data_IF_462143709456
#
_entry.id   IF_462143709456
#
_cell.length_a   1.000
_cell.length_b   1.000
_cell.length_c   1.000
_cell.angle_alpha   90.00
_cell.angle_beta   90.00
_cell.angle_gamma   90.00
#
_symmetry.space_group_name_H-M   'P 1'
#
loop_
_entity.id
_entity.type
_entity.pdbx_description
1 polymer ?
#
# COMPACT_ATOMS: atom_id res chain seq x y z
N UNK A 1 11.91 7.60 24.04
CA UNK A 1 10.93 6.41 23.64
C UNK A 1 10.76 5.71 22.57
N UNK A 2 10.65 4.63 23.04
CA UNK A 2 10.51 4.10 21.47
C UNK A 2 8.58 4.46 20.80
N UNK A 3 9.14 4.36 19.43
CA UNK A 3 7.79 4.43 18.46
C UNK A 3 7.99 3.11 18.02
N UNK A 4 6.34 2.76 17.70
CA UNK A 4 6.50 1.61 16.73
C UNK A 4 4.96 2.41 15.81
N UNK A 5 5.08 2.11 14.67
CA UNK A 5 4.17 2.34 13.48
C UNK A 5 3.71 0.73 12.97
N UNK A 6 2.07 0.82 12.85
CA UNK A 6 1.67 0.07 12.73
C UNK A 6 0.29 0.08 11.32
N UNK A 7 0.81 -0.59 10.44
CA UNK A 7 0.31 -0.09 8.85
C UNK A 7 -0.74 -1.48 8.49
N UNK A 8 -1.85 -1.04 8.29
CA UNK A 8 -3.09 -1.71 7.93
C UNK A 8 -3.04 -2.62 6.37
N UNK A 9 -3.52 -3.28 6.07
CA UNK A 9 -3.95 -4.18 4.55
C UNK A 9 -4.56 -2.92 4.07
N UNK A 10 -5.00 -2.72 2.37
CA UNK A 10 -5.41 -1.89 1.70
C UNK A 10 -5.29 -2.47 -0.20
N UNK A 11 -4.35 -2.87 -0.25
CA UNK A 11 -4.26 -3.76 -1.45
C UNK A 11 -3.23 -2.43 -2.08
N UNK A 12 -3.52 -2.35 -3.43
CA UNK A 12 -2.23 -1.23 -4.18
C UNK A 12 -3.11 0.42 -3.57
N UNK A 13 -4.65 0.82 -3.44
CA UNK A 13 -4.98 1.56 -2.55
C UNK A 13 -4.58 2.33 -1.73
N UNK A 14 -4.61 1.12 -0.55
CA UNK A 14 -3.68 1.49 1.15
C UNK A 14 -2.50 1.71 0.59
N UNK A 15 -1.39 1.50 -0.50
CA UNK A 15 0.02 1.27 -0.72
C UNK A 15 -0.32 2.69 -1.37
N UNK A 16 -0.63 3.52 -2.06
CA UNK A 16 -0.62 4.65 -2.29
C UNK A 16 -1.35 5.81 -1.14
N UNK A 17 -2.38 5.60 -0.24
CA UNK A 17 -2.92 6.34 0.62
C UNK A 17 -1.81 6.22 2.16
N UNK A 18 -0.78 5.52 2.35
CA UNK A 18 -0.29 4.78 3.37
C UNK A 18 0.94 6.40 3.30
N UNK A 19 1.82 5.59 1.98
CA UNK A 19 2.62 6.60 1.78
C UNK A 19 2.62 8.37 1.86
N UNK A 20 1.09 8.14 0.67
CA UNK A 20 0.61 9.82 1.10
C UNK A 20 0.31 10.35 2.25
N UNK A 21 -0.40 9.90 3.40
CA UNK A 21 0.12 10.23 4.71
C UNK A 21 0.99 10.54 5.25
N UNK A 22 1.69 9.55 5.09
CA UNK A 22 3.00 9.55 6.44
C UNK A 22 4.36 10.77 5.45
N UNK A 23 4.17 10.91 4.11
CA UNK A 23 4.15 12.46 3.58
C UNK A 23 4.22 13.35 4.02
N UNK A 24 2.40 13.28 3.97
CA UNK A 24 2.01 14.48 4.39
C UNK A 24 2.46 14.97 6.30
N UNK A 25 2.49 13.74 7.15
CA UNK A 25 3.26 14.48 8.43
C UNK A 25 4.07 14.31 8.30
N UNK A 26 5.16 13.68 7.87
CA UNK A 26 6.38 14.46 7.57
C UNK A 26 6.58 15.90 7.39
N UNK A 27 6.21 16.09 6.29
CA UNK A 27 5.99 17.80 5.66
C UNK A 27 5.45 18.78 6.56
N UNK A 28 4.61 17.52 7.80
CA UNK A 28 3.53 18.51 8.97
C UNK A 28 5.04 18.51 9.71
N UNK A 29 6.03 17.97 9.60
CA UNK A 29 7.17 18.12 11.32
C UNK A 29 7.36 16.54 12.04
N UNK A 30 6.31 15.97 11.39
CA UNK A 30 5.55 14.87 12.11
C UNK A 30 6.64 13.43 11.33
N UNK A 31 8.10 13.28 11.57
CA UNK A 31 8.68 12.42 10.74
C UNK A 31 8.55 10.71 11.52
N UNK A 32 7.66 9.86 11.24
CA UNK A 32 7.39 8.38 10.73
C UNK A 32 8.19 7.37 10.54
N UNK A 33 9.42 7.93 9.36
CA UNK A 33 10.04 6.97 8.53
C UNK A 33 11.15 6.44 9.66
N UNK A 34 11.63 7.56 11.01
CA UNK A 34 12.60 6.91 11.87
C UNK A 34 11.91 5.92 13.06
N UNK A 35 10.85 5.74 13.07
CA UNK A 35 10.02 4.74 13.58
C UNK A 35 10.55 2.66 14.19
N UNK A 36 11.27 3.40 15.41
CA UNK A 36 12.04 2.13 15.89
C UNK A 36 11.98 0.02 15.53
N UNK A 37 10.06 0.20 14.93
CA UNK A 37 9.63 -0.58 14.87
C UNK A 37 8.11 -0.49 13.84
N UNK A 38 8.37 -1.33 12.91
CA UNK A 38 7.31 -1.03 11.82
C UNK A 38 6.78 -2.82 12.19
N UNK A 39 5.32 -2.47 11.95
CA UNK A 39 4.30 -3.69 11.78
C UNK A 39 3.62 -3.13 10.77
N UNK A 40 3.29 -4.41 9.71
CA UNK A 40 2.31 -4.33 8.30
C UNK A 40 1.88 -5.64 8.15
N UNK A 41 0.45 -5.24 7.26
CA UNK A 41 0.17 -6.46 7.09
C UNK A 41 -0.02 -6.46 5.66
N UNK A 42 -0.42 -7.02 4.39
CA UNK A 42 -0.50 -6.83 2.58
C UNK A 42 0.07 -5.59 2.47
N UNK A 43 -0.57 -4.36 2.12
CA UNK A 43 0.14 -2.60 2.17
C UNK A 43 0.63 -2.45 2.98
N UNK A 44 0.22 -2.55 4.33
CA UNK A 44 1.22 -2.06 5.18
C UNK A 44 2.42 -2.96 5.12
N UNK A 45 2.70 -4.48 5.12
CA UNK A 45 3.91 -4.96 5.33
C UNK A 45 4.59 -4.23 3.69
N UNK A 46 4.15 -4.43 2.35
CA UNK A 46 4.76 -3.56 1.39
C UNK A 46 5.47 -1.91 1.92
N UNK A 47 4.73 -1.33 2.46
CA UNK A 47 4.92 0.28 2.68
C UNK A 47 5.78 -0.12 3.94
N UNK A 48 5.98 -0.77 5.12
CA UNK A 48 7.08 -1.17 5.96
C UNK A 48 8.20 -1.97 5.53
N UNK A 49 8.49 -2.34 4.62
CA UNK A 49 9.36 -2.66 4.39
C UNK A 49 10.17 -1.63 2.85
N UNK A 50 9.33 -0.62 2.21
CA UNK A 50 9.59 0.07 1.43
C UNK A 50 10.21 1.10 2.61
N UNK A 51 9.99 1.55 3.42
CA UNK A 51 10.24 2.55 4.61
C UNK A 51 11.86 2.34 4.73
N UNK A 52 12.23 0.77 4.56
CA UNK A 52 13.71 0.27 5.21
C UNK A 52 14.77 0.18 4.11
N UNK A 53 14.36 0.31 3.05
CA UNK A 53 14.92 0.54 2.06
C UNK A 53 16.13 1.68 1.46
N UNK A 54 15.87 3.19 2.26
CA UNK A 54 16.51 4.25 2.00
C UNK A 54 15.69 4.84 0.95
N UNK A 55 14.95 4.77 0.14
CA UNK A 55 13.95 5.53 -1.09
C UNK A 55 13.49 6.95 -0.15
N UNK A 56 13.60 7.90 -0.47
CA UNK A 56 12.71 9.41 -0.34
C UNK A 56 11.21 8.77 -0.55
N UNK A 57 10.21 9.46 0.62
CA UNK A 57 9.18 9.67 0.37
C UNK A 57 8.79 9.91 -1.03
N UNK A 58 9.47 10.99 -1.86
CA UNK A 58 8.95 11.46 -2.88
C UNK A 58 8.98 10.67 -3.80
N UNK A 59 10.22 9.81 -4.04
CA UNK A 59 10.18 8.57 -4.84
C UNK A 59 8.87 7.34 -4.32
N UNK A 60 9.12 7.06 -3.43
CA UNK A 60 7.53 6.14 -3.09
C UNK A 60 6.48 6.74 -3.46
N UNK A 61 6.30 7.86 -3.51
CA UNK A 61 4.65 8.93 -3.95
C UNK A 61 4.69 8.42 -5.26
N UNK A 62 5.77 9.03 -5.79
CA UNK A 62 5.95 9.15 -7.60
C UNK A 62 5.46 7.99 -7.83
N UNK A 63 6.04 6.50 -7.31
CA UNK A 63 5.91 5.24 -7.94
C UNK A 63 4.31 5.00 -8.01
N UNK A 64 3.25 5.67 -7.34
CA UNK A 64 2.06 5.79 -6.54
C UNK A 64 0.94 6.15 -8.33
N UNK A 65 1.49 7.22 -8.70
CA UNK A 65 1.18 8.22 -9.90
C UNK A 65 1.20 7.62 -11.06
N UNK A 66 1.92 6.60 -11.21
CA UNK A 66 1.90 5.85 -12.62
C UNK A 66 1.12 5.63 -12.71
N UNK A 67 1.02 5.23 -14.46
CA UNK A 67 -0.47 4.87 -14.61
C UNK A 67 -0.63 3.47 -14.37
N UNK A 68 -1.86 2.61 -14.58
CA UNK A 68 -2.37 1.41 -14.26
C UNK A 68 -1.75 0.90 -15.36
N UNK A 69 -1.77 0.87 -16.34
CA UNK A 69 -1.43 0.49 -17.91
C UNK A 69 0.39 -0.19 -17.53
N UNK A 70 1.18 0.71 -16.62
CA UNK A 70 2.53 0.49 -16.44
C UNK A 70 2.94 -0.50 -14.81
N UNK A 71 1.85 -0.69 -14.42
CA UNK A 71 1.92 -1.11 -13.22
C UNK A 71 2.60 -3.32 -13.50
N UNK A 72 3.41 -3.38 -12.67
CA UNK A 72 3.69 -4.92 -12.58
C UNK A 72 2.56 -5.67 -11.57
N UNK A 73 1.43 -5.05 -11.16
CA UNK A 73 0.34 -5.42 -10.12
C UNK A 73 -0.64 -6.16 -11.43
N UNK A 74 -1.19 -7.27 -11.54
CA UNK A 74 -1.81 -8.30 -11.42
C UNK A 74 -3.11 -7.69 -11.65
N UNK A 75 -3.71 -6.54 -12.69
CA UNK A 75 -5.08 -6.27 -13.36
C UNK A 75 -6.17 -7.20 -12.94
N UNK A 76 -6.95 -7.89 -12.15
CA UNK A 76 -7.72 -8.58 -12.48
C UNK A 76 -8.94 -7.70 -13.32
N UNK A 77 -9.17 -8.45 -14.13
CA UNK A 77 -10.89 -8.09 -14.87
C UNK A 77 -11.51 -8.39 -14.13
N UNK A 78 -12.42 -7.41 -13.16
CA UNK A 78 -13.12 -7.74 -12.46
C UNK A 78 -14.77 -7.94 -12.85
N UNK A 79 -15.53 -8.77 -13.62
CA UNK A 79 -16.75 -8.53 -13.91
C UNK A 79 -17.45 -9.04 -13.06
N UNK A 80 -18.63 -8.66 -12.23
CA UNK A 80 -19.11 -9.04 -11.12
C UNK A 80 -20.14 -10.09 -11.42
N UNK A 81 -21.05 -9.79 -12.86
CA UNK A 81 -21.22 -11.07 -13.72
C UNK A 81 -20.58 -11.82 -13.86
N UNK A 82 -19.28 -12.46 -13.96
CA UNK A 82 -18.41 -13.41 -13.85
C UNK A 82 -18.04 -13.79 -12.98
N UNK A 83 -18.40 -13.05 -11.95
CA UNK A 83 -17.89 -13.55 -10.29
C UNK A 83 -19.38 -14.19 -9.89
N UNK A 84 -20.20 -14.10 -9.97
CA UNK A 84 -21.24 -14.41 -9.75
C UNK A 84 -21.46 -15.79 -10.51
N UNK A 85 -21.52 -16.24 -11.67
CA UNK A 85 -21.33 -17.43 -12.45
C UNK A 85 -20.27 -18.14 -11.52
N UNK A 86 -18.94 -18.01 -11.62
CA UNK A 86 -17.78 -18.84 -11.34
C UNK A 86 -18.82 -18.94 -9.89
N UNK A 87 -18.99 -18.43 -9.02
CA UNK A 87 -19.51 -18.87 -7.90
C UNK A 87 -20.42 -19.67 -7.96
N UNK A 88 -21.85 -19.19 -8.50
CA UNK A 88 -22.94 -20.21 -8.64
C UNK A 88 -22.27 -21.45 -8.88
N UNK A 89 -21.48 -21.88 -9.97
CA UNK A 89 -20.95 -23.19 -10.49
C UNK A 89 -20.19 -23.87 -9.26
N UNK A 90 -20.04 -22.94 -8.62
CA UNK A 90 -18.75 -24.24 -7.38
C UNK A 90 -20.44 -24.90 -6.52
N UNK A 91 -21.97 -25.07 -6.65
CA UNK A 91 -22.29 -24.87 -6.02
C UNK A 91 -23.31 -26.28 -6.84
N UNK A 92 -23.38 -26.56 -7.74
CA UNK A 92 -23.97 -26.92 -8.73
C UNK A 92 -22.97 -28.69 -9.20
#
# INVERSE_FOLDING_TARGET
MSKALVLGGGGVAGIAWELGVIDALANAGVDLTGADRIVGTSAGAAVGAQLRTGESLDSLCARQLVPAEQTAELQVESSLDALIEQFAACFD
#
